data_IF_135311615910
#
_entry.id   IF_135311615910
#
_cell.length_a   1.000
_cell.length_b   1.000
_cell.length_c   1.000
_cell.angle_alpha   90.00
_cell.angle_beta   90.00
_cell.angle_gamma   90.00
#
_symmetry.space_group_name_H-M   'P 1'
#
loop_
_entity.id
_entity.type
_entity.pdbx_description
1 polymer ?
#
# COMPACT_ATOMS: atom_id res chain seq x y z
N UNK A 1 8.39 40.54 -8.50
CA UNK A 1 8.64 38.83 -9.04
C UNK A 1 6.94 37.58 -9.32
N UNK A 2 6.11 38.16 -8.38
CA UNK A 2 5.12 37.82 -7.88
C UNK A 2 4.17 38.37 -9.15
N UNK A 3 3.87 39.47 -9.76
CA UNK A 3 3.27 40.34 -10.74
C UNK A 3 3.22 39.26 -12.18
N UNK A 4 4.35 38.75 -12.37
CA UNK A 4 4.65 38.28 -13.79
C UNK A 4 3.52 36.93 -13.54
N UNK A 5 3.88 35.94 -12.95
CA UNK A 5 2.94 34.66 -12.73
C UNK A 5 0.96 35.13 -12.59
N UNK A 6 1.04 35.85 -12.45
CA UNK A 6 -0.69 36.01 -12.08
C UNK A 6 -1.39 36.55 -13.61
N UNK A 7 -0.01 37.32 -14.72
CA UNK A 7 -0.67 37.86 -15.81
C UNK A 7 -0.36 36.51 -16.72
N UNK A 8 0.55 35.52 -16.26
CA UNK A 8 0.26 34.54 -17.41
C UNK A 8 -0.86 33.46 -17.09
N UNK A 9 -1.30 33.61 -15.84
CA UNK A 9 -2.12 32.40 -15.74
C UNK A 9 -3.43 33.78 -16.24
N UNK A 10 -3.94 34.50 -16.09
CA UNK A 10 -4.78 35.52 -17.08
C UNK A 10 -5.04 35.04 -18.44
N UNK A 11 -3.97 34.89 -18.74
CA UNK A 11 -3.67 34.92 -20.51
C UNK A 11 -3.96 33.67 -20.79
N UNK A 12 -3.65 32.67 -19.95
CA UNK A 12 -3.78 30.77 -19.91
C UNK A 12 -5.89 30.75 -19.60
N UNK A 13 -6.36 31.56 -18.95
CA UNK A 13 -7.53 31.30 -18.55
C UNK A 13 -8.37 32.44 -19.35
N UNK A 14 -7.99 33.38 -20.47
CA UNK A 14 -8.38 33.23 -21.27
C UNK A 14 -8.46 32.87 -22.50
N UNK A 15 -7.42 31.99 -22.82
CA UNK A 15 -7.53 31.09 -24.11
C UNK A 15 -8.07 29.64 -23.87
N UNK A 16 -8.17 29.20 -22.39
CA UNK A 16 -8.55 28.18 -21.86
C UNK A 16 -10.15 27.83 -20.74
N UNK A 17 -10.30 29.09 -20.92
CA UNK A 17 -11.11 28.74 -19.58
C UNK A 17 -10.58 28.76 -17.82
N UNK A 18 -11.86 28.62 -16.93
CA UNK A 18 -11.49 29.08 -15.43
C UNK A 18 -10.14 27.89 -15.39
N UNK A 19 -8.96 27.95 -14.92
CA UNK A 19 -8.02 26.57 -14.37
C UNK A 19 -8.36 26.43 -13.50
N UNK A 20 -8.43 25.03 -12.90
CA UNK A 20 -8.54 24.24 -11.36
C UNK A 20 -7.25 24.39 -10.75
N UNK A 21 -6.74 24.39 -10.12
CA UNK A 21 -5.44 24.53 -9.36
C UNK A 21 -5.26 24.00 -8.35
N UNK A 22 -4.26 22.63 -8.05
CA UNK A 22 -4.49 21.74 -7.02
C UNK A 22 -3.15 21.94 -6.32
N UNK A 23 -3.00 22.02 -5.13
CA UNK A 23 -1.92 22.10 -4.58
C UNK A 23 -1.40 20.74 -4.17
N UNK A 24 -1.62 19.53 -5.13
CA UNK A 24 -1.73 18.09 -4.82
C UNK A 24 -1.28 17.44 -6.44
N UNK A 25 -0.68 16.44 -6.18
CA UNK A 25 -0.66 15.53 -7.10
C UNK A 25 -1.42 14.31 -6.32
N UNK A 26 -1.68 13.29 -7.77
CA UNK A 26 -2.89 12.59 -6.84
C UNK A 26 -2.85 11.21 -8.33
N UNK A 27 -2.34 9.83 -8.02
CA UNK A 27 -3.08 9.08 -9.25
C UNK A 27 -3.22 7.62 -8.32
N UNK A 28 -3.85 7.03 -9.17
CA UNK A 28 -4.00 6.05 -9.08
C UNK A 28 -4.34 5.12 -10.04
N UNK A 29 -3.09 3.75 -10.02
CA UNK A 29 -2.78 2.79 -10.86
C UNK A 29 -3.33 1.47 -10.64
N UNK A 30 -4.26 0.71 -10.99
CA UNK A 30 -4.95 -0.12 -10.15
C UNK A 30 -5.05 -0.20 -8.99
N UNK A 31 -4.69 -1.35 -7.54
CA UNK A 31 -4.50 -0.52 -6.53
C UNK A 31 -4.00 0.19 -5.86
N UNK A 32 -3.25 0.71 -6.84
CA UNK A 32 -1.78 1.31 -5.84
C UNK A 32 -2.02 3.25 -5.78
N UNK A 33 -1.86 3.84 -5.23
CA UNK A 33 -2.30 5.28 -4.90
C UNK A 33 -0.96 6.01 -4.64
N UNK A 34 -0.54 7.48 -5.28
CA UNK A 34 0.25 8.00 -5.09
C UNK A 34 -0.12 9.08 -4.93
N UNK A 35 0.48 9.99 -4.11
CA UNK A 35 0.06 11.19 -3.63
C UNK A 35 1.06 12.23 -3.20
N UNK A 36 1.06 13.70 -3.51
CA UNK A 36 1.97 14.45 -2.82
C UNK A 36 1.29 15.34 -2.40
N UNK A 37 1.64 16.59 -1.53
CA UNK A 37 1.69 18.02 -1.09
C UNK A 37 2.71 18.76 -1.65
N UNK A 38 2.16 19.88 -2.26
CA UNK A 38 2.86 20.78 -2.66
C UNK A 38 3.29 21.75 -1.64
N UNK A 39 4.19 22.06 -0.80
CA UNK A 39 5.10 23.08 0.28
C UNK A 39 4.88 24.18 -0.02
N UNK A 40 5.43 25.02 -1.06
CA UNK A 40 5.62 25.80 -2.84
C UNK A 40 4.05 26.27 -3.37
N UNK A 41 2.77 26.01 -2.76
CA UNK A 41 1.75 26.43 -3.58
C UNK A 41 1.74 27.33 -2.66
N UNK A 42 1.26 28.63 -3.46
CA UNK A 42 0.56 29.54 -3.32
C UNK A 42 -0.84 29.74 -3.40
N UNK A 43 -1.66 28.62 -3.70
CA UNK A 43 -3.06 28.75 -3.79
C UNK A 43 -3.88 28.13 -2.21
N UNK A 44 -3.18 26.55 -1.90
CA UNK A 44 -3.39 26.08 -0.42
C UNK A 44 -2.18 25.59 -0.09
N UNK A 45 -2.19 25.84 1.35
CA UNK A 45 -1.58 24.81 2.02
C UNK A 45 -2.25 23.79 2.70
N UNK A 46 -3.58 23.28 2.60
CA UNK A 46 -4.22 21.82 3.08
C UNK A 46 -3.46 20.48 2.71
N UNK A 47 -3.78 20.18 3.64
CA UNK A 47 -3.28 18.75 3.83
C UNK A 47 -4.40 18.00 2.64
N UNK A 48 -3.69 17.02 1.80
CA UNK A 48 -4.89 16.24 1.05
C UNK A 48 -5.26 14.92 2.13
N UNK A 49 -6.43 14.63 2.16
CA UNK A 49 -7.13 13.68 3.01
C UNK A 49 -7.62 12.83 2.14
N UNK A 50 -6.61 11.14 2.28
CA UNK A 50 -6.98 10.16 1.34
C UNK A 50 -8.06 9.18 2.70
N UNK A 51 -9.61 9.22 2.24
CA UNK A 51 -10.29 8.40 3.68
C UNK A 51 -10.46 6.84 2.45
N UNK A 52 -9.99 5.38 3.38
CA UNK A 52 -10.30 4.15 2.97
C UNK A 52 -8.96 3.18 3.90
N UNK A 53 -9.14 1.66 3.20
CA UNK A 53 -8.32 1.06 4.10
C UNK A 53 -7.21 0.97 3.15
N UNK A 54 -5.88 1.56 3.17
CA UNK A 54 -4.37 1.49 2.96
C UNK A 54 -3.62 0.83 3.43
N UNK A 55 -2.69 -0.37 2.75
CA UNK A 55 -1.49 -0.29 3.40
C UNK A 55 -0.61 0.79 2.88
N UNK A 56 0.01 1.16 3.84
CA UNK A 56 1.28 2.02 3.78
C UNK A 56 2.45 1.52 3.37
N UNK A 57 3.04 2.03 1.72
CA UNK A 57 3.84 1.11 1.25
C UNK A 57 5.21 1.87 2.25
N UNK A 58 5.49 3.27 2.45
CA UNK A 58 6.64 4.06 2.75
C UNK A 58 6.83 3.31 3.86
N UNK A 59 5.96 2.83 4.93
CA UNK A 59 6.16 2.38 6.16
C UNK A 59 6.82 0.41 6.32
N UNK A 60 7.98 0.32 7.06
CA UNK A 60 8.35 -0.93 6.83
C UNK A 60 7.24 -1.85 7.11
N UNK A 61 6.27 -1.64 8.52
CA UNK A 61 5.40 -2.70 8.87
C UNK A 61 4.38 -2.50 7.99
N UNK A 62 4.06 -2.22 7.38
CA UNK A 62 3.24 -2.08 5.91
C UNK A 62 1.43 -2.26 7.08
N UNK A 63 1.16 -0.88 7.73
CA UNK A 63 0.46 -0.75 8.72
C UNK A 63 -0.89 -0.33 8.07
N UNK A 64 -1.72 -1.06 8.25
CA UNK A 64 -3.45 -0.66 7.86
C UNK A 64 -3.97 0.90 8.34
N UNK A 65 -4.50 1.20 7.47
CA UNK A 65 -4.84 2.79 7.90
C UNK A 65 -6.17 2.88 7.26
N UNK A 66 -7.01 3.60 7.76
CA UNK A 66 -8.30 4.07 7.10
C UNK A 66 -8.24 5.78 7.08
N UNK A 67 -7.41 5.80 7.04
CA UNK A 67 -7.05 7.47 6.64
C UNK A 67 -5.80 7.60 6.29
N UNK A 68 -5.41 7.99 5.31
CA UNK A 68 -3.80 9.02 5.31
C UNK A 68 -3.81 10.42 5.18
N UNK A 69 -3.06 11.12 5.86
CA UNK A 69 -3.29 12.49 6.06
C UNK A 69 -1.71 12.94 5.14
N UNK A 70 -1.72 13.57 3.99
CA UNK A 70 -0.26 13.71 3.47
C UNK A 70 -0.53 15.49 3.42
N UNK A 71 0.52 15.90 4.47
CA UNK A 71 0.70 17.45 4.61
C UNK A 71 1.80 17.93 3.57
N UNK A 72 1.60 19.52 3.86
CA UNK A 72 2.64 20.15 2.12
C UNK A 72 4.48 19.43 2.73
N UNK A 73 4.84 19.14 1.58
CA UNK A 73 6.06 18.80 1.33
C UNK A 73 6.00 16.78 1.48
N UNK A 74 5.31 16.46 1.91
CA UNK A 74 4.83 14.89 2.04
C UNK A 74 4.35 14.04 0.86
N UNK A 75 4.68 12.76 1.06
CA UNK A 75 4.57 12.06 -0.30
C UNK A 75 3.84 10.55 0.42
N UNK A 76 2.61 10.02 0.03
CA UNK A 76 2.04 8.87 0.32
C UNK A 76 2.34 7.82 -0.89
N UNK A 77 2.38 6.43 -0.28
CA UNK A 77 2.29 5.70 -1.57
C UNK A 77 1.91 4.30 -0.66
N UNK A 78 0.26 4.24 -1.05
CA UNK A 78 -0.38 3.10 -0.69
C UNK A 78 -0.73 2.34 -1.49
N UNK A 79 -1.22 0.97 -0.91
CA UNK A 79 -2.34 0.41 -1.70
C UNK A 79 -3.99 0.27 -1.00
N UNK A 80 -4.50 0.26 -1.65
CA UNK A 80 -6.05 0.36 -1.62
C UNK A 80 -6.55 -0.36 -1.37
N UNK A 81 -6.75 -1.33 -0.08
CA UNK A 81 -7.41 -2.66 0.23
C UNK A 81 -9.08 -2.96 -0.65
N UNK A 82 -9.72 -1.81 -0.79
CA UNK A 82 -10.93 -1.77 -1.19
C UNK A 82 -11.10 -1.59 -2.65
N UNK A 83 -9.88 -1.54 -3.36
CA UNK A 83 -9.55 -1.99 -4.81
C UNK A 83 -9.19 -3.40 -5.11
N UNK A 84 -9.57 -4.02 -4.43
CA UNK A 84 -9.28 -5.30 -4.63
C UNK A 84 -10.80 -6.09 -5.03
N UNK A 85 -10.34 -6.95 -6.23
CA UNK A 85 -11.94 -6.83 -7.00
C UNK A 85 -12.11 -8.35 -6.30
N UNK A 86 -11.97 -9.39 -5.32
CA UNK A 86 -11.95 -10.58 -5.22
C UNK A 86 -11.60 -11.08 -4.19
N UNK A 87 -12.22 -10.19 -2.71
CA UNK A 87 -11.69 -10.53 -1.71
C UNK A 87 -11.82 -11.89 -0.83
N UNK A 88 -12.52 -13.22 -1.64
CA UNK A 88 -12.64 -14.11 -1.45
C UNK A 88 -11.31 -15.12 -2.11
N UNK A 89 -10.58 -14.60 -2.88
CA UNK A 89 -9.38 -15.47 -3.11
C UNK A 89 -8.25 -14.69 -2.33
N UNK A 90 -7.51 -15.82 -1.25
CA UNK A 90 -6.27 -15.45 -0.81
C UNK A 90 -5.27 -15.13 -1.96
N UNK A 91 -4.73 -14.45 -1.37
CA UNK A 91 -3.51 -13.62 -2.51
C UNK A 91 -2.47 -11.99 -1.51
N UNK A 92 -1.40 -12.43 -1.52
CA UNK A 92 0.07 -11.26 -0.95
C UNK A 92 -0.22 -9.97 -1.43
N UNK A 93 -0.89 -9.06 -0.82
CA UNK A 93 -0.99 -7.70 -1.55
C UNK A 93 -0.10 -7.00 -1.40
N UNK A 94 1.02 -7.41 -0.33
CA UNK A 94 2.51 -6.25 -0.43
C UNK A 94 3.38 -7.15 0.25
N UNK A 95 4.31 -7.18 -0.20
CA UNK A 95 5.47 -8.26 0.29
C UNK A 95 6.98 -7.46 -0.82
N UNK A 96 8.08 -7.51 0.72
CA UNK A 96 9.66 -7.40 0.23
C UNK A 96 9.71 -8.37 -0.55
N UNK A 97 9.46 -10.14 -0.76
CA UNK A 97 10.27 -11.32 -1.30
C UNK A 97 9.50 -11.47 -2.69
N UNK A 98 9.57 -12.20 -3.87
CA UNK A 98 8.90 -12.96 -4.43
C UNK A 98 8.10 -13.92 -4.02
N UNK A 99 7.34 -14.02 -4.00
CA UNK A 99 6.21 -15.74 -3.88
C UNK A 99 6.78 -16.79 -5.59
N UNK A 100 6.62 -18.21 -5.24
CA UNK A 100 6.72 -18.86 -5.71
C UNK A 100 5.72 -19.86 -5.65
N UNK A 101 5.77 -20.64 -6.47
CA UNK A 101 4.84 -22.11 -6.08
C UNK A 101 3.29 -21.81 -5.09
N UNK A 102 2.75 -20.82 -5.37
CA UNK A 102 1.23 -20.64 -5.10
C UNK A 102 0.66 -21.64 -5.25
N UNK A 103 -0.21 -21.97 -4.25
CA UNK A 103 -1.22 -22.79 -4.22
C UNK A 103 -2.54 -22.44 -3.21
N UNK A 104 -3.67 -22.77 -3.81
CA UNK A 104 -4.72 -22.05 -3.34
C UNK A 104 -5.70 -23.19 -3.07
N UNK A 105 -5.63 -24.04 -1.73
CA UNK A 105 -7.09 -24.75 -1.50
C UNK A 105 -8.34 -23.65 -1.38
N UNK A 106 -9.29 -25.14 -1.04
CA UNK A 106 -10.34 -25.12 -0.06
C UNK A 106 -10.20 -24.03 0.85
N UNK A 107 -9.45 -24.51 2.15
CA UNK A 107 -9.26 -23.35 3.05
C UNK A 107 -7.74 -23.39 3.34
N UNK A 108 -7.05 -23.25 2.60
CA UNK A 108 -5.58 -23.43 3.23
C UNK A 108 -4.71 -22.50 1.49
N UNK A 109 -3.83 -21.78 1.89
CA UNK A 109 -2.62 -20.78 0.92
C UNK A 109 -1.54 -21.11 1.58
N UNK A 110 -0.70 -21.46 0.24
CA UNK A 110 1.17 -21.80 0.87
C UNK A 110 1.34 -21.10 -0.59
N UNK A 111 3.11 -20.81 -0.34
CA UNK A 111 3.56 -20.26 -1.40
C UNK A 111 5.04 -20.35 -0.35
N UNK A 112 6.22 -20.08 -1.33
CA UNK A 112 7.61 -20.10 -1.39
C UNK A 112 7.92 -18.58 -1.43
N UNK A 113 8.14 -18.19 -0.76
CA UNK A 113 8.90 -16.92 -0.34
C UNK A 113 10.34 -16.64 -0.49
N UNK A 114 11.04 -15.97 -1.29
CA UNK A 114 12.36 -16.48 -1.67
C UNK A 114 13.04 -14.29 -1.76
N UNK A 115 13.98 -13.97 -0.87
CA UNK A 115 14.42 -12.97 -0.99
C UNK A 115 15.82 -12.89 -0.38
N UNK A 116 17.19 -11.88 -0.25
CA UNK A 116 18.40 -11.75 -0.05
C UNK A 116 18.37 -12.49 1.47
N UNK A 117 19.15 -13.03 1.98
CA UNK A 117 19.16 -13.53 3.26
C UNK A 117 19.90 -12.13 4.31
N UNK A 118 20.00 -12.57 5.68
CA UNK A 118 20.11 -11.36 6.58
C UNK A 118 18.97 -10.06 6.29
N UNK A 119 17.87 -9.94 5.72
CA UNK A 119 17.20 -9.19 5.55
C UNK A 119 15.39 -9.83 6.38
N UNK A 120 14.51 -8.66 7.05
CA UNK A 120 13.41 -9.16 7.08
C UNK A 120 12.37 -8.70 5.93
N UNK A 121 11.78 -10.04 6.00
CA UNK A 121 10.47 -10.44 5.07
C UNK A 121 9.04 -9.64 6.15
N UNK A 122 8.39 -8.68 5.41
CA UNK A 122 7.18 -7.90 5.73
C UNK A 122 6.03 -8.78 4.55
N UNK A 123 5.23 -8.70 5.30
CA UNK A 123 3.79 -8.70 4.08
C UNK A 123 2.23 -9.28 4.32
N UNK A 124 1.91 -8.52 4.13
CA UNK A 124 0.37 -7.89 3.74
C UNK A 124 -0.10 -9.34 3.22
N UNK A 125 -1.28 -10.22 3.52
CA UNK A 125 -1.96 -11.31 2.93
C UNK A 125 -3.39 -10.95 3.24
N UNK A 126 -3.87 -11.12 2.02
CA UNK A 126 -5.72 -10.87 2.10
C UNK A 126 -5.97 -12.51 2.34
N UNK A 127 -6.89 -12.81 3.08
CA UNK A 127 -7.09 -13.93 3.43
C UNK A 127 -8.83 -13.93 3.27
N UNK A 128 -9.81 -15.26 3.41
CA UNK A 128 -11.16 -15.11 3.18
C UNK A 128 -11.61 -14.99 4.54
N UNK A 129 -10.95 -15.90 5.60
CA UNK A 129 -11.06 -15.84 7.06
C UNK A 129 -9.76 -15.53 7.72
N UNK A 130 -9.96 -15.15 8.55
CA UNK A 130 -9.34 -15.58 9.82
C UNK A 130 -8.25 -16.77 10.09
N UNK A 131 -7.01 -16.89 9.74
CA UNK A 131 -6.29 -18.09 10.02
C UNK A 131 -6.32 -18.73 11.54
N UNK A 132 -6.57 -20.03 11.35
CA UNK A 132 -6.53 -20.94 12.44
C UNK A 132 -5.40 -21.32 12.70
N UNK A 133 -4.46 -21.70 11.58
CA UNK A 133 -3.23 -21.87 11.41
C UNK A 133 -2.16 -21.34 10.83
N UNK A 134 -0.99 -21.08 11.22
CA UNK A 134 -0.24 -19.98 10.11
C UNK A 134 1.22 -21.28 10.27
N UNK A 135 1.79 -21.85 9.50
CA UNK A 135 3.46 -22.61 9.62
C UNK A 135 4.31 -21.67 8.81
N UNK A 136 5.00 -21.46 9.13
CA UNK A 136 6.28 -20.43 8.00
C UNK A 136 7.84 -21.48 8.60
N UNK A 137 8.34 -22.32 7.26
CA UNK A 137 9.69 -22.88 8.20
C UNK A 137 11.26 -21.93 8.52
N UNK A 138 10.85 -20.53 8.69
CA UNK A 138 11.57 -19.64 9.57
C UNK A 138 11.64 -20.14 10.94
N UNK A 139 12.87 -19.68 11.71
CA UNK A 139 12.83 -20.03 12.88
C UNK A 139 12.30 -19.67 13.84
N UNK A 140 11.50 -18.09 13.85
CA UNK A 140 10.73 -17.67 14.68
C UNK A 140 10.29 -16.58 13.11
N UNK A 141 8.89 -15.92 13.56
CA UNK A 141 7.78 -15.41 12.77
C UNK A 141 7.23 -14.88 13.77
N UNK A 142 6.95 -13.40 13.39
CA UNK A 142 4.95 -12.77 14.18
C UNK A 142 4.50 -12.49 12.93
N UNK A 143 3.01 -13.13 13.46
CA UNK A 143 1.88 -12.65 12.61
C UNK A 143 0.42 -12.47 13.16
N UNK A 144 0.05 -11.71 12.91
CA UNK A 144 -1.46 -10.65 13.50
C UNK A 144 -2.02 -10.85 11.98
N UNK A 145 -3.40 -10.74 12.50
CA UNK A 145 -4.87 -10.53 12.14
C UNK A 145 -5.40 -9.22 12.38
N UNK A 146 -5.43 -8.48 10.85
CA UNK A 146 -6.51 -7.43 10.78
C UNK A 146 -7.74 -7.94 10.86
N UNK A 147 -9.21 -8.19 11.53
CA UNK A 147 -10.11 -8.32 11.54
C UNK A 147 -11.16 -7.58 10.44
N UNK A 148 -10.56 -6.17 10.48
CA UNK A 148 -11.56 -5.31 9.46
C UNK A 148 -11.22 -5.10 8.18
N UNK A 149 -9.80 -5.49 7.62
CA UNK A 149 -9.37 -5.54 6.62
C UNK A 149 -9.46 -6.90 5.69
N UNK A 150 -9.26 -8.32 7.15
CA UNK A 150 -9.18 -9.39 6.80
C UNK A 150 -7.56 -9.29 6.25
N UNK A 151 -6.94 -8.97 6.45
CA UNK A 151 -5.85 -9.29 6.18
C UNK A 151 -4.80 -9.76 7.26
N UNK A 152 -3.65 -10.28 7.05
CA UNK A 152 -2.59 -10.92 8.14
C UNK A 152 -1.39 -10.29 7.42
N UNK A 153 -1.07 -9.87 8.35
CA UNK A 153 0.61 -9.39 8.78
C UNK A 153 1.41 -10.66 9.00
N UNK A 154 2.34 -10.72 8.44
CA UNK A 154 3.71 -12.12 8.71
C UNK A 154 5.21 -11.03 8.07
N UNK A 155 5.46 -11.54 9.50
CA UNK A 155 7.07 -10.95 9.30
C UNK A 155 7.92 -12.29 9.68
N UNK A 156 9.08 -12.34 8.83
CA UNK A 156 10.30 -13.53 9.04
C UNK A 156 11.89 -13.17 8.54
N UNK A 157 12.36 -13.50 8.74
CA UNK A 157 13.67 -13.62 8.57
C UNK A 157 13.50 -14.37 6.99
N UNK A 158 14.45 -13.60 5.56
CA UNK A 158 14.19 -14.38 4.65
C UNK A 158 15.19 -15.41 4.58
N UNK A 159 15.35 -16.55 3.61
CA UNK A 159 15.80 -16.75 2.92
C UNK A 159 16.58 -17.09 1.28
N UNK A 160 17.27 -17.08 0.81
CA UNK A 160 17.26 -17.48 -0.99
C UNK A 160 17.07 -18.46 -1.32
N UNK A 161 17.45 -19.27 -0.61
CA UNK A 161 16.30 -20.35 -1.08
C UNK A 161 14.66 -21.04 -0.68
N UNK A 162 14.32 -20.32 0.00
CA UNK A 162 13.13 -20.33 0.25
C UNK A 162 12.64 -20.15 1.67
N UNK A 163 11.43 -19.84 2.26
CA UNK A 163 11.05 -19.60 3.07
C UNK A 163 9.78 -20.44 2.88
N UNK A 164 9.30 -21.25 3.35
CA UNK A 164 7.79 -21.70 3.06
C UNK A 164 6.27 -21.55 3.76
N UNK A 165 5.64 -20.73 3.20
CA UNK A 165 4.28 -20.66 4.39
C UNK A 165 3.08 -21.13 3.89
N UNK A 166 2.35 -21.70 4.95
CA UNK A 166 1.05 -22.13 4.57
C UNK A 166 0.32 -21.69 5.57
N UNK A 167 -0.90 -21.30 5.24
CA UNK A 167 -2.11 -20.82 5.98
C UNK A 167 -3.39 -21.32 5.90
N UNK A 168 -4.10 -21.88 7.18
CA UNK A 168 -5.14 -22.37 7.24
C UNK A 168 -6.00 -22.13 7.71
N UNK A 169 -7.74 -21.98 7.40
CA UNK A 169 -8.15 -20.89 7.87
C UNK A 169 -10.38 -21.79 8.04
#
# INVERSE_FOLDING_TARGET
QAGGDQTILKVIEQAYGKLDYKNHFYLERGPYVLASVVDESDISKDPLILKGNYIDLFEPNLPVLKQKVVNPDEQAFLFNIDAVKNKKKPQVLASASRQYDEQTGKRSYSFIAKSPAETNNVMRILLPKQPKNVKVSAPTFISEWDKATHTLLLQFENNPEGVQVNIEW
#
